data_IF_627786897318
#
_entry.id   IF_627786897318
#
_cell.length_a   1.000
_cell.length_b   1.000
_cell.length_c   1.000
_cell.angle_alpha   90.00
_cell.angle_beta   90.00
_cell.angle_gamma   90.00
#
_symmetry.space_group_name_H-M   'P 1'
#
loop_
_entity.id
_entity.type
_entity.pdbx_description
1 polymer ?
#
# COMPACT_ATOMS: atom_id res chain seq x y z
N UNK A 1 13.07 6.90 -19.24
CA UNK A 1 13.54 5.34 -18.45
C UNK A 1 14.59 5.86 -17.76
N UNK A 2 15.61 5.51 -18.39
CA UNK A 2 16.70 5.97 -17.43
C UNK A 2 16.95 7.04 -16.54
N UNK A 3 16.73 7.76 -16.39
CA UNK A 3 16.33 8.88 -15.38
C UNK A 3 15.39 8.15 -13.78
N UNK A 4 14.37 7.55 -14.51
CA UNK A 4 13.30 7.02 -13.31
C UNK A 4 13.83 5.75 -12.67
N UNK A 5 14.53 5.31 -13.88
CA UNK A 5 15.61 3.93 -12.75
C UNK A 5 16.74 4.61 -11.81
N UNK A 6 17.21 5.68 -12.21
CA UNK A 6 18.60 6.46 -11.07
C UNK A 6 17.65 6.69 -10.50
N UNK A 7 16.87 7.73 -10.04
CA UNK A 7 15.82 8.35 -8.74
C UNK A 7 15.95 6.97 -8.17
N UNK A 8 15.09 5.61 -8.82
CA UNK A 8 14.71 4.39 -7.51
C UNK A 8 15.93 3.90 -7.02
N UNK A 9 17.00 3.48 -7.55
CA UNK A 9 18.56 3.47 -7.37
C UNK A 9 18.66 3.84 -6.10
N UNK A 10 18.48 5.73 -6.04
CA UNK A 10 19.11 6.21 -5.10
C UNK A 10 18.29 6.56 -4.36
N UNK A 11 17.10 5.87 -4.18
CA UNK A 11 16.20 6.23 -3.15
C UNK A 11 16.17 4.64 -2.53
N UNK A 12 16.18 3.64 -2.81
CA UNK A 12 16.57 2.33 -2.60
C UNK A 12 17.95 2.02 -1.77
N UNK A 13 19.15 2.99 -2.39
CA UNK A 13 20.38 2.82 -1.79
C UNK A 13 19.97 3.76 -0.32
N UNK A 14 19.56 4.70 -0.04
CA UNK A 14 18.87 5.37 1.17
C UNK A 14 18.32 4.36 2.08
N UNK A 15 17.36 3.91 1.57
CA UNK A 15 16.22 3.11 2.03
C UNK A 15 16.98 1.58 2.86
N UNK A 16 17.97 1.33 1.76
CA UNK A 16 18.74 0.36 2.13
C UNK A 16 20.02 0.61 3.32
N UNK A 17 20.52 1.46 3.02
CA UNK A 17 21.68 2.06 4.20
C UNK A 17 20.98 2.19 5.59
N UNK A 18 19.71 2.55 5.86
CA UNK A 18 19.17 3.03 7.02
C UNK A 18 18.41 1.19 7.45
N UNK A 19 18.03 0.57 6.84
CA UNK A 19 17.42 -0.66 7.16
C UNK A 19 18.72 -1.22 7.93
N UNK A 20 19.99 -1.63 6.70
CA UNK A 20 20.83 -1.81 7.59
C UNK A 20 21.26 -1.23 9.06
N UNK A 21 21.68 0.23 8.94
CA UNK A 21 22.03 0.60 10.04
C UNK A 21 20.54 -0.30 11.22
N UNK A 22 19.18 0.42 11.03
CA UNK A 22 18.50 -0.24 12.45
C UNK A 22 18.66 -1.84 12.65
N UNK A 23 18.82 -2.43 11.70
CA UNK A 23 19.53 -4.22 12.13
C UNK A 23 20.48 -4.35 12.61
N UNK A 24 21.81 -3.02 12.42
CA UNK A 24 22.95 -3.44 13.11
C UNK A 24 22.77 -2.79 14.55
N UNK A 25 21.89 -1.71 14.71
CA UNK A 25 21.61 -1.05 16.04
C UNK A 25 20.99 -2.04 16.96
N UNK A 26 20.17 -2.86 16.43
CA UNK A 26 19.49 -3.96 17.29
C UNK A 26 20.38 -5.07 17.81
N UNK A 27 21.52 -5.41 16.83
CA UNK A 27 21.54 -6.18 17.18
C UNK A 27 22.88 -5.87 18.24
N UNK A 28 23.76 -4.60 18.03
CA UNK A 28 24.08 -4.23 19.14
C UNK A 28 23.63 -3.89 20.81
N UNK A 29 22.49 -3.43 20.34
CA UNK A 29 21.42 -3.36 21.77
C UNK A 29 21.74 -4.82 22.29
N UNK A 30 21.41 -5.74 21.70
CA UNK A 30 21.12 -6.58 22.22
C UNK A 30 22.81 -7.50 22.93
N UNK A 31 23.91 -7.39 21.91
CA UNK A 31 24.93 -7.67 22.54
C UNK A 31 25.24 -7.02 23.85
N UNK A 32 25.10 -5.71 23.95
CA UNK A 32 25.53 -4.51 24.69
C UNK A 32 24.10 -4.87 26.18
N UNK A 33 23.28 -5.33 26.05
CA UNK A 33 22.61 -5.89 27.05
C UNK A 33 22.80 -7.27 27.72
N UNK A 34 23.29 -8.15 27.04
CA UNK A 34 23.82 -9.22 27.22
C UNK A 34 25.41 -8.80 27.43
N UNK A 35 26.13 -8.37 27.71
CA UNK A 35 27.80 -7.94 28.45
C UNK A 35 27.08 -7.45 29.26
N UNK A 36 26.45 -6.70 29.79
CA UNK A 36 25.67 -6.31 31.24
C UNK A 36 24.99 -7.38 31.97
N UNK A 37 24.09 -7.98 31.18
CA UNK A 37 23.49 -8.57 32.30
C UNK A 37 23.98 -10.07 32.53
N UNK A 38 24.66 -10.66 31.40
CA UNK A 38 25.16 -11.60 32.23
C UNK A 38 26.17 -12.13 33.47
N UNK A 39 27.30 -11.17 33.55
CA UNK A 39 27.66 -10.76 34.78
C UNK A 39 27.04 -10.32 35.92
N UNK A 40 26.54 -9.24 36.04
CA UNK A 40 25.55 -8.92 36.66
C UNK A 40 25.11 -10.31 37.50
N UNK A 41 24.29 -11.08 36.86
CA UNK A 41 23.29 -12.36 37.32
C UNK A 41 24.63 -13.09 37.89
N UNK A 42 25.77 -13.17 37.31
CA UNK A 42 26.78 -14.10 37.80
C UNK A 42 27.59 -13.95 38.90
N UNK A 43 27.97 -12.69 39.34
CA UNK A 43 28.69 -12.22 40.25
C UNK A 43 27.78 -12.02 41.70
N UNK A 44 26.23 -11.62 41.50
CA UNK A 44 25.43 -11.79 42.57
C UNK A 44 25.00 -10.16 42.80
N UNK A 45 24.87 -9.42 41.24
CA UNK A 45 24.07 -8.03 41.63
C UNK A 45 22.92 -7.80 41.79
N UNK A 46 22.67 -6.44 42.64
CA UNK A 46 21.20 -6.64 43.01
C UNK A 46 20.04 -6.84 42.13
N UNK A 47 19.24 -7.68 42.20
CA UNK A 47 17.61 -7.87 41.22
C UNK A 47 17.34 -6.90 40.55
N UNK A 48 16.62 -5.32 41.75
CA UNK A 48 16.37 -4.63 41.21
C UNK A 48 16.97 -3.99 39.89
N UNK A 49 18.75 -3.78 40.32
CA UNK A 49 19.74 -3.16 39.56
C UNK A 49 19.30 -3.76 37.66
N UNK A 50 19.06 -5.15 37.86
CA UNK A 50 19.03 -5.64 36.63
C UNK A 50 17.43 -5.94 35.93
N UNK A 51 16.84 -5.52 36.97
CA UNK A 51 15.11 -5.44 36.44
C UNK A 51 14.83 -3.75 35.41
N UNK A 52 16.22 -2.92 36.38
CA UNK A 52 15.78 -1.37 35.44
C UNK A 52 16.70 -1.86 34.43
N UNK A 53 17.80 -2.61 34.14
CA UNK A 53 18.49 -2.66 32.75
C UNK A 53 17.64 -3.57 31.55
N UNK A 54 17.00 -4.45 32.32
CA UNK A 54 16.04 -5.00 31.41
C UNK A 54 14.76 -4.07 30.46
N UNK A 55 13.96 -3.16 31.38
CA UNK A 55 13.50 -2.04 31.48
C UNK A 55 13.62 -1.13 30.16
N UNK A 56 15.33 -0.71 30.36
CA UNK A 56 15.71 -0.03 29.64
C UNK A 56 15.94 -0.34 28.15
N UNK A 57 16.14 -1.95 27.90
CA UNK A 57 16.33 -2.66 26.85
C UNK A 57 14.97 -2.86 26.19
N UNK A 58 13.80 -3.36 27.03
CA UNK A 58 12.70 -3.20 26.08
C UNK A 58 12.30 -1.74 25.68
N UNK A 59 12.47 -0.71 26.14
CA UNK A 59 12.09 0.34 25.71
C UNK A 59 12.89 0.79 25.12
N UNK A 60 14.29 0.68 24.44
CA UNK A 60 15.24 0.62 23.33
C UNK A 60 14.96 -0.49 22.30
N UNK A 61 14.15 -1.30 22.67
CA UNK A 61 13.76 -2.48 21.11
C UNK A 61 12.13 -1.73 20.77
N UNK A 62 11.54 -1.19 21.66
CA UNK A 62 10.36 -0.45 21.49
C UNK A 62 10.55 1.08 20.66
N UNK A 63 11.30 1.75 20.68
CA UNK A 63 11.92 2.78 20.18
C UNK A 63 12.59 2.51 18.73
N UNK A 64 13.52 1.51 18.54
CA UNK A 64 14.07 0.91 17.49
C UNK A 64 12.58 0.04 16.57
N UNK A 65 11.20 -0.23 17.33
CA UNK A 65 10.35 -0.66 16.58
C UNK A 65 9.46 0.38 15.65
N UNK A 66 9.96 1.90 16.81
CA UNK A 66 8.99 2.80 15.92
C UNK A 66 9.90 3.12 14.98
N UNK A 67 11.01 3.40 15.01
CA UNK A 67 11.63 4.19 13.94
C UNK A 67 11.35 3.35 12.82
N UNK A 68 11.51 1.70 13.07
CA UNK A 68 11.35 0.81 11.63
C UNK A 68 10.17 0.72 10.91
N UNK A 69 9.27 1.48 11.82
CA UNK A 69 7.91 1.44 11.35
C UNK A 69 7.66 2.92 10.45
N UNK A 70 8.31 3.92 10.67
CA UNK A 70 8.21 5.13 10.67
C UNK A 70 8.97 5.30 8.97
N UNK A 71 9.99 3.85 8.85
CA UNK A 71 11.14 3.93 7.93
C UNK A 71 10.66 3.49 6.52
N UNK A 72 9.32 2.02 6.94
CA UNK A 72 8.43 1.46 6.25
C UNK A 72 7.56 2.15 5.88
N UNK A 73 6.98 3.15 6.83
CA UNK A 73 6.25 4.32 6.22
C UNK A 73 6.65 5.42 5.31
N UNK A 74 7.62 5.51 5.25
CA UNK A 74 8.56 6.09 4.01
C UNK A 74 7.99 6.34 2.44
N UNK A 75 8.09 4.01 2.58
CA UNK A 75 8.24 3.83 1.15
C UNK A 75 7.19 4.08 0.51
N UNK A 76 5.80 3.61 1.63
CA UNK A 76 4.49 3.70 0.65
C UNK A 76 4.53 5.32 0.63
N UNK A 77 4.76 6.17 1.30
CA UNK A 77 4.84 7.74 0.98
C UNK A 77 5.15 8.20 -0.58
N UNK A 78 5.85 7.28 -1.27
CA UNK A 78 5.96 7.30 -2.42
C UNK A 78 5.06 6.89 -3.42
N UNK A 79 3.71 6.06 -3.45
CA UNK A 79 2.69 5.74 -3.70
C UNK A 79 1.52 6.25 -3.35
N UNK A 80 1.60 6.43 -1.64
CA UNK A 80 0.25 7.21 -1.78
C UNK A 80 -0.17 8.79 -1.41
N UNK A 81 1.13 9.64 -1.24
CA UNK A 81 1.17 10.96 -1.01
C UNK A 81 1.71 11.30 -2.72
N UNK A 82 2.72 10.62 -3.67
CA UNK A 82 3.34 11.14 -4.60
C UNK A 82 2.95 10.78 -5.72
N UNK A 83 2.06 9.34 -5.65
CA UNK A 83 1.40 8.99 -6.49
C UNK A 83 2.74 8.28 -7.96
N UNK A 84 3.67 7.87 -6.90
CA UNK A 84 4.97 7.35 -8.42
C UNK A 84 4.97 6.31 -8.39
N UNK A 85 3.92 5.09 -9.07
CA UNK A 85 3.65 4.12 -9.23
C UNK A 85 4.96 3.23 -9.84
N UNK A 86 5.62 4.22 -10.55
CA UNK A 86 6.88 3.39 -11.35
C UNK A 86 7.91 3.36 -10.29
N UNK A 87 8.52 4.29 -9.95
CA UNK A 87 9.10 4.76 -8.52
C UNK A 87 9.12 3.40 -7.35
N UNK A 88 7.75 3.26 -7.22
CA UNK A 88 7.64 2.49 -5.92
C UNK A 88 7.88 0.72 -6.34
N UNK A 89 7.55 0.87 -8.02
CA UNK A 89 7.16 -0.72 -8.59
C UNK A 89 8.84 -0.78 -8.10
N UNK A 90 10.03 -0.02 -8.65
CA UNK A 90 11.14 -0.51 -8.92
C UNK A 90 12.07 -0.51 -7.61
N UNK A 91 11.75 0.56 -6.79
CA UNK A 91 12.26 0.05 -5.03
C UNK A 91 11.78 -1.01 -4.83
N UNK A 92 10.41 -1.47 -4.95
CA UNK A 92 9.99 -2.78 -4.35
C UNK A 92 10.87 -4.24 -4.82
N UNK A 93 10.73 -4.04 -5.79
CA UNK A 93 11.45 -4.65 -6.82
C UNK A 93 12.93 -5.07 -6.44
N UNK A 94 13.51 -4.05 -6.15
CA UNK A 94 14.80 -4.51 -5.72
C UNK A 94 15.24 -4.65 -4.67
N UNK A 95 13.88 -4.40 -3.24
CA UNK A 95 14.02 -4.35 -2.26
C UNK A 95 13.60 -6.30 -2.25
N UNK A 96 12.73 -6.53 -3.10
CA UNK A 96 12.58 -8.27 -3.46
C UNK A 96 13.49 -8.91 -3.20
N UNK A 97 14.66 -8.21 -4.50
CA UNK A 97 15.90 -8.90 -5.31
C UNK A 97 17.07 -9.21 -3.94
N UNK A 98 16.83 -8.09 -2.99
CA UNK A 98 18.21 -7.74 -1.60
C UNK A 98 17.29 -8.66 -0.64
N UNK A 99 16.15 -8.66 -0.12
CA UNK A 99 15.48 -9.69 0.69
C UNK A 99 15.54 -10.97 0.03
N UNK A 100 16.14 -12.24 1.00
CA UNK A 100 16.08 -13.61 1.04
C UNK A 100 14.60 -13.92 1.01
N UNK A 101 14.33 -15.23 0.91
CA UNK A 101 13.17 -15.72 0.81
C UNK A 101 12.18 -15.59 1.16
N UNK A 102 12.85 -15.86 3.01
CA UNK A 102 11.81 -15.52 3.94
C UNK A 102 11.31 -14.33 4.23
N UNK A 103 11.27 -13.35 3.40
CA UNK A 103 11.16 -11.64 3.97
C UNK A 103 10.58 -11.29 2.76
N UNK A 104 10.77 -12.12 1.66
CA UNK A 104 9.72 -11.48 0.18
C UNK A 104 8.58 -11.03 0.60
N UNK A 105 7.39 -12.04 1.30
CA UNK A 105 5.76 -11.56 0.60
C UNK A 105 5.80 -10.34 0.62
N UNK A 106 5.93 -9.24 1.55
CA UNK A 106 5.68 -8.21 1.77
C UNK A 106 6.55 -7.18 0.35
N UNK A 107 7.49 -7.55 0.15
CA UNK A 107 8.31 -6.48 -0.53
C UNK A 107 7.44 -7.19 -2.00
N UNK A 108 7.33 -8.03 -2.32
CA UNK A 108 5.87 -9.27 -3.49
C UNK A 108 4.98 -8.46 -3.41
N UNK A 109 4.42 -8.22 -2.65
CA UNK A 109 3.43 -7.46 -2.52
C UNK A 109 3.08 -5.89 -3.13
N UNK A 110 4.48 -4.98 -2.15
CA UNK A 110 4.68 -3.87 -2.47
C UNK A 110 4.66 -3.71 -4.18
N UNK A 111 5.55 -4.44 -4.73
CA UNK A 111 5.82 -4.68 -6.08
C UNK A 111 4.71 -5.15 -6.89
N UNK A 112 3.91 -5.84 -6.71
CA UNK A 112 3.12 -6.15 -7.41
C UNK A 112 1.99 -4.87 -7.16
N UNK A 113 1.65 -4.20 -6.43
CA UNK A 113 0.82 -2.55 -5.57
C UNK A 113 1.61 -1.81 -6.71
N UNK A 114 2.50 -1.52 -6.56
CA UNK A 114 3.24 -0.31 -7.91
C UNK A 114 2.98 -0.62 -9.30
N UNK A 115 3.03 -2.06 -9.46
CA UNK A 115 2.96 -2.74 -10.68
C UNK A 115 1.12 -2.39 -11.43
N UNK A 116 0.44 -2.43 -10.69
CA UNK A 116 -0.61 -2.60 -10.70
C UNK A 116 -0.78 -1.17 -11.14
N UNK A 117 -0.73 -0.10 -10.01
CA UNK A 117 -0.65 1.25 -10.58
C UNK A 117 -0.22 2.07 -11.11
N UNK A 118 0.74 1.55 -12.13
CA UNK A 118 1.46 1.40 -13.35
C UNK A 118 0.73 1.16 -14.57
N UNK A 119 -0.37 0.52 -14.10
CA UNK A 119 -0.97 -0.44 -15.17
C UNK A 119 -0.70 -1.61 -15.99
N UNK A 120 0.32 -2.49 -14.83
CA UNK A 120 0.80 -3.17 -15.32
C UNK A 120 0.27 -4.72 -14.56
N UNK A 121 -0.90 -4.42 -15.18
CA UNK A 121 -2.03 -5.53 -14.59
C UNK A 121 -1.65 -7.09 -14.59
N UNK A 122 -0.84 -7.45 -15.80
CA UNK A 122 -1.06 -9.07 -16.06
C UNK A 122 0.17 -9.42 -15.40
N UNK A 123 1.69 -8.37 -14.72
CA UNK A 123 2.70 -8.39 -14.32
C UNK A 123 2.25 -8.58 -12.43
N UNK A 124 1.41 -7.60 -11.99
CA UNK A 124 0.89 -8.05 -11.11
C UNK A 124 0.25 -8.89 -10.39
N UNK A 125 -0.79 -9.44 -11.32
CA UNK A 125 -1.49 -10.61 -10.99
C UNK A 125 -0.39 -11.94 -10.25
N UNK A 126 0.52 -12.18 -11.79
CA UNK A 126 1.95 -12.57 -11.70
C UNK A 126 2.11 -13.10 -10.06
N UNK A 127 2.89 -11.47 -10.04
CA UNK A 127 3.38 -11.04 -8.64
C UNK A 127 2.16 -11.65 -7.55
N UNK A 128 0.89 -12.06 -7.57
CA UNK A 128 -0.10 -11.87 -6.58
C UNK A 128 0.09 -13.64 -6.29
N UNK A 129 0.17 -14.32 -7.29
CA UNK A 129 0.04 -15.49 -7.30
C UNK A 129 0.92 -16.53 -6.30
N UNK A 130 2.14 -16.08 -5.83
CA UNK A 130 3.52 -16.47 -5.21
C UNK A 130 3.38 -15.60 -4.05
N UNK A 131 2.67 -14.60 -3.11
CA UNK A 131 2.66 -14.24 -2.48
C UNK A 131 2.31 -15.21 -0.86
N UNK A 132 3.64 -15.26 -0.15
CA UNK A 132 3.21 -16.02 0.57
C UNK A 132 3.57 -14.99 1.87
N UNK A 133 2.01 -14.99 2.86
CA UNK A 133 2.26 -13.66 3.51
C UNK A 133 2.31 -14.48 5.18
N UNK A 134 2.69 -14.41 6.68
CA UNK A 134 3.13 -14.77 7.81
C UNK A 134 1.52 -14.43 8.19
N UNK A 135 0.77 -15.83 8.83
CA UNK A 135 -0.47 -15.78 9.07
C UNK A 135 -0.91 -14.53 10.58
N UNK A 136 -0.37 -13.52 10.70
CA UNK A 136 -0.28 -12.74 11.55
C UNK A 136 -0.72 -11.22 10.96
N UNK A 137 -0.16 -11.12 9.68
CA UNK A 137 -0.50 -10.09 9.32
C UNK A 137 -1.76 -10.14 8.41
N UNK A 138 -2.81 -9.47 9.29
CA UNK A 138 -4.25 -9.26 8.54
C UNK A 138 -3.92 -8.18 7.83
N UNK A 139 -2.96 -7.18 8.19
CA UNK A 139 -3.43 -5.92 6.91
C UNK A 139 -2.71 -5.85 5.56
N UNK A 140 -1.87 -6.95 5.51
CA UNK A 140 -0.92 -7.11 4.04
C UNK A 140 -1.81 -8.36 3.96
N UNK A 141 -2.94 -8.97 4.64
CA UNK A 141 -3.77 -10.18 3.98
C UNK A 141 -4.97 -8.82 3.43
N UNK A 142 -5.31 -8.10 3.94
CA UNK A 142 -6.56 -7.51 3.44
C UNK A 142 -5.97 -7.04 1.65
N UNK A 143 -4.78 -6.21 2.23
CA UNK A 143 -4.01 -5.83 0.60
C UNK A 143 -3.80 -6.76 -0.55
N UNK A 144 -3.46 -8.04 -0.28
CA UNK A 144 -3.42 -8.88 -1.11
C UNK A 144 -4.71 -8.94 -1.87
N UNK A 145 -5.76 -9.42 -1.13
CA UNK A 145 -7.39 -9.48 -1.39
C UNK A 145 -7.68 -8.18 -2.31
N UNK A 146 -7.84 -6.72 -1.80
CA UNK A 146 -7.56 -5.93 -2.68
C UNK A 146 -6.89 -5.97 -4.05
N UNK A 147 -5.80 -6.21 -3.84
CA UNK A 147 -4.75 -6.02 -5.38
C UNK A 147 -5.81 -7.59 -6.27
N UNK A 148 -5.56 -8.67 -6.00
CA UNK A 148 -6.78 -9.52 -6.35
C UNK A 148 -7.85 -9.28 -7.12
N UNK A 149 -8.28 -8.60 -6.48
CA UNK A 149 -9.72 -7.78 -6.06
C UNK A 149 -9.56 -7.15 -7.68
N UNK A 150 -8.60 -6.19 -7.87
CA UNK A 150 -8.54 -5.27 -8.34
C UNK A 150 -8.16 -5.69 -9.87
N UNK A 151 -7.53 -6.88 -10.00
CA UNK A 151 -7.09 -7.54 -10.79
C UNK A 151 -8.04 -7.86 -11.97
N UNK A 152 -8.89 -8.62 -11.06
CA UNK A 152 -10.03 -9.37 -11.43
C UNK A 152 -11.38 -8.28 -12.10
N UNK A 153 -11.30 -7.09 -11.25
CA UNK A 153 -12.32 -6.32 -12.03
C UNK A 153 -11.79 -6.03 -13.22
N UNK A 154 -10.30 -5.67 -13.71
CA UNK A 154 -9.36 -5.20 -15.02
C UNK A 154 -9.63 -6.27 -16.05
N UNK A 155 -9.33 -7.42 -15.60
CA UNK A 155 -10.19 -8.68 -16.43
C UNK A 155 -11.67 -8.53 -16.76
N UNK A 156 -12.29 -7.91 -16.34
CA UNK A 156 -13.98 -8.02 -16.23
C UNK A 156 -14.41 -9.14 -16.00
N UNK A 157 -13.60 -9.98 -14.60
CA UNK A 157 -13.91 -11.27 -14.35
C UNK A 157 -14.77 -10.79 -12.70
N UNK A 158 -15.97 -10.80 -13.14
CA UNK A 158 -17.36 -10.45 -12.14
C UNK A 158 -17.35 -11.47 -11.05
N UNK A 159 -17.33 -12.71 -11.78
CA UNK A 159 -17.70 -14.03 -10.52
C UNK A 159 -16.50 -14.08 -9.69
N UNK A 160 -15.28 -13.76 -10.43
CA UNK A 160 -13.96 -13.85 -8.96
C UNK A 160 -13.83 -12.96 -8.52
N UNK A 161 -14.07 -11.55 -9.08
CA UNK A 161 -14.19 -10.90 -7.64
C UNK A 161 -15.32 -10.43 -6.93
N UNK A 162 -16.34 -11.09 -6.97
CA UNK A 162 -17.26 -11.34 -5.74
C UNK A 162 -17.11 -12.32 -5.05
N UNK A 163 -16.57 -13.26 -5.19
CA UNK A 163 -15.73 -14.28 -4.63
C UNK A 163 -14.56 -13.96 -3.49
N UNK A 164 -14.13 -12.59 -3.96
CA UNK A 164 -12.89 -11.79 -3.11
C UNK A 164 -13.48 -11.19 -2.17
N UNK A 165 -14.50 -10.36 -2.62
CA UNK A 165 -15.25 -9.87 -1.86
C UNK A 165 -15.89 -10.15 -0.74
N UNK A 166 -16.58 -11.52 -0.95
CA UNK A 166 -17.30 -12.28 -0.07
C UNK A 166 -16.26 -12.83 1.23
N UNK A 167 -14.91 -13.31 0.65
CA UNK A 167 -13.67 -13.36 1.77
C UNK A 167 -13.52 -12.05 2.62
N UNK A 168 -13.15 -10.80 2.37
CA UNK A 168 -13.25 -9.84 2.71
C UNK A 168 -14.48 -8.98 4.03
N UNK A 169 -15.99 -9.36 3.33
CA UNK A 169 -16.73 -9.57 4.15
C UNK A 169 -16.95 -10.70 5.10
N UNK A 170 -16.32 -11.68 5.08
CA UNK A 170 -16.29 -12.77 6.36
C UNK A 170 -14.76 -12.28 7.34
N UNK A 171 -14.09 -11.78 6.86
CA UNK A 171 -13.43 -10.99 7.69
C UNK A 171 -13.43 -9.88 8.49
N UNK A 172 -14.59 -8.59 7.72
CA UNK A 172 -14.94 -7.87 8.31
C UNK A 172 -16.36 -8.16 9.32
N UNK A 173 -16.66 -9.51 9.42
CA UNK A 173 -17.82 -10.02 10.24
C UNK A 173 -17.04 -10.30 11.45
N UNK A 174 -15.40 -10.80 11.68
CA UNK A 174 -15.09 -10.45 12.89
C UNK A 174 -14.34 -9.68 13.30
N UNK A 175 -14.66 -9.30 14.85
CA UNK A 175 -14.60 -8.01 15.61
C UNK A 175 -13.71 -7.11 15.08
N UNK A 176 -12.23 -7.77 15.25
CA UNK A 176 -10.61 -7.24 15.15
C UNK A 176 -10.47 -6.53 14.06
N UNK A 177 -10.59 -6.61 12.93
CA UNK A 177 -10.28 -5.52 11.95
C UNK A 177 -11.24 -4.87 10.98
N UNK A 178 -12.51 -4.64 11.75
CA UNK A 178 -13.38 -4.47 10.91
C UNK A 178 -13.77 -3.09 10.31
N UNK A 179 -13.11 -1.71 10.61
CA UNK A 179 -12.86 -0.57 9.86
C UNK A 179 -11.84 -0.56 8.77
N UNK A 180 -10.97 -1.33 8.61
CA UNK A 180 -10.41 -1.37 7.22
C UNK A 180 -10.95 -2.44 6.41
N UNK A 181 -11.56 -3.65 6.70
CA UNK A 181 -12.16 -4.47 6.03
C UNK A 181 -13.34 -3.74 5.14
N UNK A 182 -14.28 -3.08 6.37
CA UNK A 182 -15.74 -2.18 6.43
C UNK A 182 -15.06 -1.14 4.68
N UNK A 183 -14.38 -0.35 4.97
CA UNK A 183 -13.77 0.31 4.14
C UNK A 183 -13.26 0.31 3.19
N UNK A 184 -12.78 -0.99 2.78
CA UNK A 184 -12.35 -1.73 1.30
C UNK A 184 -13.40 -2.69 1.11
N UNK A 185 -14.48 -2.83 1.38
CA UNK A 185 -15.35 -3.46 1.29
C UNK A 185 -16.76 -2.30 0.25
N UNK A 186 -16.27 -1.12 0.55
CA UNK A 186 -17.38 0.07 0.30
C UNK A 186 -16.50 0.40 -1.25
N UNK A 187 -15.09 0.25 -1.23
CA UNK A 187 -14.29 0.41 -2.20
C UNK A 187 -14.47 -0.70 -3.29
N UNK A 188 -14.69 -2.15 -2.75
CA UNK A 188 -15.26 -3.11 -4.14
C UNK A 188 -16.38 -2.87 -4.51
N UNK A 189 -17.48 -2.23 -3.78
CA UNK A 189 -19.03 -1.97 -4.22
C UNK A 189 -19.23 -1.43 -5.05
N UNK A 190 -18.10 0.05 -4.91
CA UNK A 190 -18.20 1.20 -5.75
C UNK A 190 -17.25 0.87 -6.92
N UNK A 191 -16.33 -0.13 -6.99
CA UNK A 191 -15.95 -0.43 -8.40
C UNK A 191 -16.84 -1.55 -9.36
N UNK A 192 -17.57 -2.29 -7.99
CA UNK A 192 -18.67 -3.34 -8.99
C UNK A 192 -19.62 -2.52 -9.45
N UNK A 193 -20.30 -1.53 -9.05
CA UNK A 193 -21.34 -0.79 -9.52
C UNK A 193 -21.01 -0.27 -10.77
N UNK A 194 -19.26 0.21 -10.83
CA UNK A 194 -19.28 1.04 -12.23
C UNK A 194 -18.90 -0.19 -13.29
N UNK A 195 -18.81 -1.81 -12.82
CA UNK A 195 -18.68 -2.55 -13.91
C UNK A 195 -20.19 -2.94 -14.34
N UNK A 196 -21.22 -2.67 -13.24
CA UNK A 196 -22.53 -2.89 -13.68
C UNK A 196 -23.34 -1.65 -14.02
N UNK A 197 -22.35 -0.42 -14.69
CA UNK A 197 -22.85 1.05 -15.33
C UNK A 197 -24.29 1.56 -14.42
N UNK A 198 -23.84 0.91 -12.73
CA UNK A 198 -25.11 1.51 -11.28
C UNK A 198 -24.04 3.09 -11.14
N UNK A 199 -24.03 4.03 -11.95
CA UNK A 199 -23.16 5.30 -11.85
C UNK A 199 -24.24 5.83 -10.17
N UNK A 200 -25.73 5.78 -10.34
CA UNK A 200 -25.91 6.38 -8.92
C UNK A 200 -25.66 5.31 -7.44
N UNK A 201 -25.72 4.61 -7.82
CA UNK A 201 -24.79 3.64 -6.67
C UNK A 201 -23.28 3.87 -6.49
N UNK A 202 -22.52 4.16 -7.35
CA UNK A 202 -20.91 4.00 -7.34
C UNK A 202 -21.02 5.52 -6.97
N UNK A 203 -21.34 6.46 -7.37
CA UNK A 203 -21.33 7.62 -6.61
C UNK A 203 -21.85 7.66 -5.00
N UNK A 204 -23.17 7.26 -4.96
CA UNK A 204 -22.97 7.48 -3.46
C UNK A 204 -22.41 6.56 -3.06
N UNK A 205 -21.63 5.66 -2.83
CA UNK A 205 -20.75 5.07 -2.40
C UNK A 205 -19.53 5.77 -2.14
N UNK A 206 -18.85 6.17 -3.54
CA UNK A 206 -17.79 7.05 -3.20
C UNK A 206 -17.72 8.64 -2.78
N UNK A 207 -19.18 9.10 -2.12
CA UNK A 207 -19.16 10.53 -1.59
C UNK A 207 -19.77 10.10 -0.24
N UNK A 208 -19.63 9.24 -0.01
CA UNK A 208 -19.66 8.49 1.36
C UNK A 208 -18.27 8.12 2.16
N UNK A 209 -17.63 7.77 1.02
CA UNK A 209 -15.89 7.30 1.41
C UNK A 209 -14.91 8.92 1.37
N UNK A 210 -15.77 10.15 0.76
CA UNK A 210 -14.38 11.22 0.97
C UNK A 210 -14.00 11.35 2.11
N UNK A 211 -14.67 11.67 3.33
CA UNK A 211 -14.28 12.07 4.47
C UNK A 211 -13.49 11.10 5.43
N UNK A 212 -13.11 9.89 4.64
CA UNK A 212 -12.05 9.02 4.64
C UNK A 212 -10.87 8.93 3.99
N UNK A 213 -10.61 9.43 3.17
CA UNK A 213 -9.42 9.57 1.85
C UNK A 213 -8.27 10.54 3.26
N UNK A 214 -7.30 9.16 3.05
CA UNK A 214 -6.02 9.42 3.66
C UNK A 214 -4.68 9.75 3.53
N UNK A 215 -5.30 9.40 1.68
CA UNK A 215 -3.83 9.55 0.63
C UNK A 215 -4.69 10.33 -0.84
N UNK A 216 -3.38 10.68 -1.04
CA UNK A 216 -3.34 10.73 -2.74
C UNK A 216 -4.16 10.03 -3.29
N UNK A 217 -3.76 9.02 -3.60
CA UNK A 217 -4.00 8.02 -4.76
C UNK A 217 -5.20 7.52 -4.62
N UNK A 218 -6.01 6.94 -2.70
CA UNK A 218 -7.41 7.12 -2.92
C UNK A 218 -8.17 8.19 -3.34
N UNK A 219 -8.05 9.63 -3.10
CA UNK A 219 -8.45 10.81 -3.79
C UNK A 219 -8.69 10.91 -5.38
N UNK A 220 -7.64 10.36 -5.89
CA UNK A 220 -6.72 10.16 -7.68
C UNK A 220 -8.08 9.15 -7.82
N UNK A 221 -7.77 8.05 -7.17
CA UNK A 221 -8.71 6.72 -8.01
C UNK A 221 -10.39 7.17 -7.84
N UNK A 222 -10.92 7.62 -6.73
CA UNK A 222 -12.40 8.05 -6.34
C UNK A 222 -12.66 8.90 -7.68
N UNK A 223 -11.78 10.07 -8.08
CA UNK A 223 -11.78 11.13 -8.83
C UNK A 223 -12.22 10.60 -10.22
N UNK A 224 -11.30 9.11 -10.47
CA UNK A 224 -11.33 8.48 -11.75
C UNK A 224 -12.40 8.05 -11.88
N UNK A 225 -12.95 7.14 -10.86
CA UNK A 225 -14.31 6.74 -10.81
C UNK A 225 -15.66 7.93 -10.87
N UNK A 226 -15.57 8.92 -10.22
CA UNK A 226 -16.48 10.21 -10.75
C UNK A 226 -16.49 10.51 -11.85
N UNK A 227 -15.38 10.51 -12.29
CA UNK A 227 -15.30 11.24 -13.85
C UNK A 227 -16.24 10.47 -14.74
N UNK A 228 -15.96 8.86 -14.47
CA UNK A 228 -16.53 8.36 -15.36
C UNK A 228 -18.57 8.24 -15.26
N UNK A 229 -18.11 8.34 -13.93
CA UNK A 229 -20.10 8.50 -14.01
C UNK A 229 -20.44 9.62 -13.94
N UNK A 230 -19.91 10.79 -14.01
CA UNK A 230 -20.40 12.32 -14.53
C UNK A 230 -20.45 12.47 -15.95
N UNK A 231 -19.25 11.57 -16.53
CA UNK A 231 -19.59 11.90 -18.23
C UNK A 231 -20.97 10.42 -18.53
N UNK A 232 -21.25 9.45 -17.72
CA UNK A 232 -22.67 8.92 -18.28
C UNK A 232 -23.79 9.75 -17.56
N UNK A 233 -23.60 10.11 -17.08
CA UNK A 233 -24.87 10.99 -16.75
C UNK A 233 -24.87 12.60 -17.10
N UNK A 234 -23.81 12.67 -18.32
CA UNK A 234 -24.13 14.33 -18.81
C UNK A 234 -23.35 15.55 -18.03
N UNK A 235 -23.16 15.38 -17.11
CA UNK A 235 -22.18 15.84 -16.39
C UNK A 235 -20.89 16.83 -16.77
N UNK A 236 -20.85 16.78 -17.62
CA UNK A 236 -19.61 17.23 -18.57
C UNK A 236 -18.23 18.15 -18.03
N UNK A 237 -18.75 19.34 -17.07
CA UNK A 237 -18.03 19.72 -16.51
C UNK A 237 -17.43 19.92 -15.30
N UNK A 238 -18.29 18.62 -14.66
CA UNK A 238 -17.63 17.95 -13.49
C UNK A 238 -16.69 16.90 -13.47
N UNK A 239 -16.37 16.26 -14.57
CA UNK A 239 -16.15 15.33 -15.43
C UNK A 239 -14.71 16.13 -15.47
N UNK A 240 -14.63 16.68 -15.97
CA UNK A 240 -13.42 17.59 -16.67
C UNK A 240 -12.65 18.18 -15.73
N UNK A 241 -13.42 18.94 -14.71
CA UNK A 241 -12.89 19.17 -13.46
C UNK A 241 -11.86 18.21 -12.84
N UNK A 242 -12.64 17.02 -12.64
CA UNK A 242 -12.24 15.50 -11.95
C UNK A 242 -10.74 14.85 -12.96
N UNK A 243 -10.95 14.98 -14.33
CA UNK A 243 -10.03 14.44 -14.94
C UNK A 243 -8.92 15.58 -15.33
N UNK A 244 -9.00 16.94 -14.93
CA UNK A 244 -8.27 18.16 -14.62
C UNK A 244 -6.90 17.71 -13.00
N UNK A 245 -8.02 17.38 -12.32
CA UNK A 245 -7.54 16.80 -11.02
C UNK A 245 -6.42 15.63 -10.71
N UNK A 246 -6.84 14.53 -11.60
CA UNK A 246 -6.17 13.59 -11.27
C UNK A 246 -4.92 13.58 -12.85
N UNK A 247 -4.82 14.76 -13.92
CA UNK A 247 -3.58 14.95 -14.46
C UNK A 247 -2.57 15.87 -13.56
N UNK A 248 -2.80 16.27 -12.61
CA UNK A 248 -2.23 17.27 -12.17
C UNK A 248 -1.69 16.31 -10.77
N UNK A 249 -2.37 15.48 -10.17
CA UNK A 249 -2.09 14.86 -8.58
C UNK A 249 -1.67 13.59 -8.89
N UNK A 250 -2.22 12.75 -10.31
CA UNK A 250 -1.83 11.26 -10.23
C UNK A 250 -0.52 11.04 -10.94
N UNK A 251 0.11 11.66 -10.76
CA UNK A 251 2.00 11.34 -11.02
C UNK A 251 1.97 10.59 -11.96
N UNK A 252 2.35 8.94 -11.68
CA UNK A 252 3.07 7.56 -13.00
C UNK A 252 1.72 7.08 -12.64
N UNK A 253 0.26 7.12 -11.89
CA UNK A 253 -0.58 6.43 -12.25
C UNK A 253 -1.19 5.80 -13.44
N UNK A 254 -1.87 5.02 -13.56
CA UNK A 254 -2.11 4.34 -14.78
C UNK A 254 -3.68 5.27 -15.76
N UNK A 255 -4.10 5.66 -14.55
CA UNK A 255 -5.29 6.35 -14.92
C UNK A 255 -5.14 8.10 -15.88
N UNK A 256 -3.61 8.21 -15.36
CA UNK A 256 -3.37 9.63 -15.73
C UNK A 256 -3.87 10.29 -17.18
N UNK A 257 -3.11 9.09 -18.05
CA UNK A 257 -2.60 9.19 -19.54
C UNK A 257 -4.15 8.83 -20.29
N UNK A 258 -5.30 8.02 -20.00
CA UNK A 258 -6.22 8.02 -20.30
C UNK A 258 -7.59 9.39 -19.97
N UNK A 259 -6.88 10.11 -18.64
CA UNK A 259 -7.12 11.18 -18.61
C UNK A 259 -7.06 12.40 -19.47
N UNK A 260 -5.87 12.50 -19.64
CA UNK A 260 -5.55 13.55 -20.82
C UNK A 260 -6.19 13.72 -22.05
N UNK A 261 -6.00 12.04 -22.54
CA UNK A 261 -6.69 11.90 -23.35
C UNK A 261 -8.47 12.05 -23.86
N UNK A 262 -9.19 11.42 -22.66
CA UNK A 262 -10.39 12.18 -22.79
C UNK A 262 -10.77 13.69 -22.76
N UNK A 263 -9.86 14.12 -22.13
CA UNK A 263 -9.65 15.76 -21.98
C UNK A 263 -9.46 16.27 -23.21
N UNK A 264 -9.04 16.28 -24.28
CA UNK A 264 -8.31 16.27 -25.11
C UNK A 264 -9.02 15.94 -26.41
N UNK A 265 -9.84 14.88 -26.29
CA UNK A 265 -10.95 14.49 -27.22
C UNK A 265 -12.05 15.11 -27.05
N UNK A 266 -12.42 15.86 -26.24
CA UNK A 266 -13.71 16.25 -25.66
C UNK A 266 -13.78 17.99 -25.32
N UNK A 267 -12.69 18.65 -25.71
CA UNK A 267 -12.51 19.69 -25.83
C UNK A 267 -12.66 20.65 -27.13
N UNK A 268 -13.43 19.75 -28.12
CA UNK A 268 -13.52 20.24 -29.60
C UNK A 268 -14.97 20.04 -29.61
N UNK A 269 -16.01 20.37 -28.82
CA UNK A 269 -17.27 20.35 -29.21
C UNK A 269 -17.82 21.83 -28.84
#
# INVERSE_FOLDING_TARGET
MKTTERNAQDIFRRYWQRFRLLRAARWLGCMVCLMVLVPRIWWGGSTAGSIVIFLLYLLYLWALRLVNSLHFLSLNLILNRDCDAVIFAEVSRLLMERLGSRSTGMARLNYAQGLYWSGRFEEAERQLTDVELKRKNEAAALLLRNLKFNCMIQRKDIPAAEDVRREVQAIAAQKKNRKDADYLLLCMDAALAVQREDWDACRALLLRMEEGYRSNIQKVSAAWQLAKADFAQGETENAQRRLQFIIEQGGTLYMVEPAKSLLETRNFS
#
